data_IF_648623006612
#
_entry.id   IF_648623006612
#
_cell.length_a   1.000
_cell.length_b   1.000
_cell.length_c   1.000
_cell.angle_alpha   90.00
_cell.angle_beta   90.00
_cell.angle_gamma   90.00
#
_symmetry.space_group_name_H-M   'P 1'
#
loop_
_entity.id
_entity.type
_entity.pdbx_description
1 polymer ?
#
# COMPACT_ATOMS: atom_id res chain seq x y z
N UNK A 1 -3.12 10.92 4.68
CA UNK A 1 -4.27 11.88 4.32
C UNK A 1 -3.97 12.52 2.99
N UNK A 2 -4.90 12.84 2.35
CA UNK A 2 -5.08 13.29 0.76
C UNK A 2 -5.57 15.21 0.94
N UNK A 3 -4.78 15.63 0.25
CA UNK A 3 -5.53 16.86 0.11
C UNK A 3 -5.32 17.16 -1.59
N UNK A 4 -6.19 17.87 -2.57
CA UNK A 4 -5.92 18.53 -3.52
C UNK A 4 -5.79 20.24 -3.70
N UNK A 5 -5.07 20.85 -4.74
CA UNK A 5 -5.28 22.02 -5.31
C UNK A 5 -6.23 21.62 -6.94
N UNK A 6 -6.61 22.94 -6.81
CA UNK A 6 -7.34 23.28 -8.21
C UNK A 6 -6.64 24.81 -8.58
N UNK A 7 -5.52 25.33 -8.26
CA UNK A 7 -5.67 26.97 -8.33
C UNK A 7 -3.80 26.83 -8.46
N UNK A 8 -3.06 25.79 -8.95
CA UNK A 8 -1.93 25.33 -9.17
C UNK A 8 -1.23 25.68 -7.74
N UNK A 9 -1.50 24.66 -6.54
CA UNK A 9 -1.15 25.24 -4.97
C UNK A 9 -1.13 26.30 -4.57
N UNK A 10 -1.82 26.87 -5.09
CA UNK A 10 -2.14 28.59 -3.73
C UNK A 10 -3.02 27.99 -2.74
N UNK A 11 -4.37 27.42 -2.78
CA UNK A 11 -4.95 26.87 -1.81
C UNK A 11 -5.35 25.03 -1.95
N UNK A 12 -5.37 24.45 -0.85
CA UNK A 12 -5.43 23.15 -0.28
C UNK A 12 -7.01 22.80 0.18
N UNK A 13 -7.59 21.95 -0.58
CA UNK A 13 -8.83 21.59 0.17
C UNK A 13 -8.67 21.15 1.74
N UNK A 14 -9.32 20.65 2.43
CA UNK A 14 -9.45 20.34 3.93
C UNK A 14 -8.35 18.98 3.54
N UNK A 15 -7.77 18.13 4.62
CA UNK A 15 -7.17 16.77 4.42
C UNK A 15 -8.36 16.08 4.71
N UNK A 16 -8.09 14.87 3.74
CA UNK A 16 -9.44 14.00 3.70
C UNK A 16 -8.13 12.47 4.60
N UNK A 17 -8.68 11.98 5.55
CA UNK A 17 -8.12 10.70 6.26
C UNK A 17 -8.38 9.35 4.88
N UNK A 18 -7.77 9.05 4.40
CA UNK A 18 -7.84 7.89 4.10
C UNK A 18 -7.93 6.45 3.92
N UNK A 19 -6.61 6.33 6.24
CA UNK A 19 -6.88 5.06 6.51
C UNK A 19 -7.98 4.84 7.49
N UNK A 20 -8.61 3.89 7.39
CA UNK A 20 -9.54 3.12 8.14
C UNK A 20 -9.10 2.58 9.47
N UNK A 21 -7.44 2.36 9.52
CA UNK A 21 -7.33 1.61 10.57
C UNK A 21 -7.32 2.62 12.23
N UNK A 22 -7.63 1.55 13.10
CA UNK A 22 -8.03 1.99 14.65
C UNK A 22 -7.10 1.81 15.40
N UNK A 23 -6.20 1.01 14.96
CA UNK A 23 -5.08 0.92 15.69
C UNK A 23 -4.03 2.12 15.73
N UNK A 24 -2.86 1.94 16.33
CA UNK A 24 -1.87 3.08 16.61
C UNK A 24 -0.43 2.12 15.59
N UNK A 25 -0.34 1.72 14.95
CA UNK A 25 0.15 0.86 13.85
C UNK A 25 0.69 1.75 13.02
N UNK A 26 2.06 1.84 12.48
CA UNK A 26 2.55 2.49 11.48
C UNK A 26 1.86 2.88 9.52
N UNK A 27 1.69 4.12 9.07
CA UNK A 27 1.11 3.77 7.73
C UNK A 27 2.38 4.48 7.26
N UNK A 28 3.05 4.36 5.92
CA UNK A 28 3.47 4.83 5.13
C UNK A 28 4.30 5.09 3.68
N UNK A 29 4.74 5.16 3.11
CA UNK A 29 5.22 5.19 1.96
C UNK A 29 4.19 5.27 1.03
N UNK A 30 3.25 6.10 0.28
CA UNK A 30 1.51 5.86 0.07
C UNK A 30 2.33 5.78 -1.60
N UNK A 31 1.42 5.41 -2.34
CA UNK A 31 1.15 5.88 -3.87
C UNK A 31 0.28 5.93 -4.32
N UNK A 32 -0.40 7.03 -5.15
CA UNK A 32 -1.33 7.64 -5.60
C UNK A 32 -1.16 7.83 -7.34
N UNK A 33 -2.77 6.85 -7.89
CA UNK A 33 -2.48 7.70 -9.43
C UNK A 33 -3.94 7.51 -10.11
N UNK A 34 -4.18 8.13 -10.58
CA UNK A 34 -5.72 8.71 -11.43
C UNK A 34 -5.96 8.15 -12.44
N UNK A 35 -6.88 7.86 -12.79
CA UNK A 35 -7.44 7.00 -14.06
C UNK A 35 -7.94 8.03 -14.57
N UNK A 36 -7.39 8.34 -16.19
CA UNK A 36 -7.32 9.60 -16.87
C UNK A 36 -8.85 9.27 -17.34
N UNK A 37 -9.23 8.39 -17.89
CA UNK A 37 -10.42 7.91 -18.42
C UNK A 37 -11.54 8.42 -17.77
N UNK A 38 -11.93 7.93 -15.79
CA UNK A 38 -13.11 8.20 -15.22
C UNK A 38 -12.83 9.48 -14.63
N UNK A 39 -11.35 9.82 -14.07
CA UNK A 39 -10.95 10.51 -13.28
C UNK A 39 -11.07 10.26 -11.62
N UNK A 40 -11.66 8.40 -11.57
CA UNK A 40 -11.16 8.02 -10.13
C UNK A 40 -9.64 8.26 -9.89
N UNK A 41 -9.62 8.00 -8.26
CA UNK A 41 -8.53 7.86 -7.79
C UNK A 41 -8.08 6.98 -7.06
N UNK A 42 -6.85 5.80 -6.84
CA UNK A 42 -6.65 5.20 -6.48
C UNK A 42 -5.51 5.41 -5.46
N UNK A 43 -5.56 4.76 -4.16
CA UNK A 43 -3.88 4.79 -3.74
C UNK A 43 -3.26 4.04 -2.65
N UNK A 44 -2.56 3.35 -2.65
CA UNK A 44 -1.99 2.20 -2.08
C UNK A 44 -1.24 2.98 -0.79
N UNK A 45 -0.72 2.09 0.12
CA UNK A 45 0.47 2.46 0.94
C UNK A 45 0.64 1.36 1.86
N UNK A 46 1.82 1.38 2.64
CA UNK A 46 2.53 -0.13 3.48
C UNK A 46 1.63 0.41 4.98
N UNK A 47 1.42 -0.46 5.33
CA UNK A 47 0.37 -0.75 6.53
C UNK A 47 1.04 -1.45 7.63
N UNK A 48 1.30 -1.57 9.23
CA UNK A 48 1.91 -2.40 10.02
C UNK A 48 0.49 -2.92 10.40
N UNK A 49 -1.19 -2.57 10.21
CA UNK A 49 -2.36 -2.69 11.37
C UNK A 49 -2.62 -4.08 11.35
N UNK A 50 -2.29 -5.29 10.72
CA UNK A 50 -2.13 -6.53 11.26
C UNK A 50 -0.93 -7.28 11.87
N UNK A 51 0.08 -6.20 12.45
CA UNK A 51 1.39 -6.50 13.04
C UNK A 51 1.11 -6.66 14.67
N UNK A 52 0.67 -7.39 15.25
CA UNK A 52 -0.10 -6.77 16.69
C UNK A 52 1.00 -7.34 17.53
N UNK A 53 2.41 -7.91 17.35
CA UNK A 53 3.15 -8.68 18.71
C UNK A 53 2.72 -9.95 18.85
N UNK A 54 2.02 -10.49 18.42
CA UNK A 54 1.05 -11.98 19.42
C UNK A 54 1.30 -12.84 18.19
N UNK A 55 2.02 -12.97 16.61
CA UNK A 55 1.92 -14.37 16.40
C UNK A 55 0.88 -14.13 15.04
N UNK A 56 0.98 -14.79 14.14
CA UNK A 56 -0.23 -14.90 12.77
C UNK A 56 0.19 -14.77 11.53
N UNK A 57 -0.82 -14.46 10.76
CA UNK A 57 -0.10 -14.34 9.45
C UNK A 57 0.23 -12.77 8.93
N UNK A 58 -0.05 -12.09 9.73
CA UNK A 58 0.32 -10.14 9.77
C UNK A 58 1.78 -10.02 10.17
N UNK A 59 1.76 -10.86 11.19
CA UNK A 59 3.42 -10.60 12.69
C UNK A 59 4.30 -12.32 12.00
N UNK A 60 5.48 -12.01 12.00
CA UNK A 60 6.37 -12.66 11.39
C UNK A 60 7.18 -13.64 12.42
N UNK A 61 7.77 -12.29 13.89
CA UNK A 61 8.51 -12.69 14.69
C UNK A 61 7.84 -12.48 15.98
N UNK A 62 6.91 -11.85 15.74
CA UNK A 62 6.04 -11.62 17.21
C UNK A 62 6.43 -10.03 17.93
N UNK A 63 7.08 -9.19 17.05
CA UNK A 63 7.37 -7.81 17.30
C UNK A 63 6.51 -6.96 16.72
N UNK A 64 5.40 -6.15 17.53
CA UNK A 64 4.94 -5.49 16.87
C UNK A 64 4.94 -4.00 16.33
N UNK A 65 4.84 -4.05 15.15
CA UNK A 65 4.78 -2.25 14.06
C UNK A 65 5.84 -2.72 13.37
N UNK A 66 6.46 -3.58 13.13
CA UNK A 66 7.52 -3.46 12.09
C UNK A 66 7.54 -4.82 10.80
N UNK A 67 6.50 -5.50 10.69
CA UNK A 67 6.08 -6.24 9.60
C UNK A 67 4.88 -5.37 8.85
N UNK A 68 4.73 -5.53 7.49
CA UNK A 68 3.97 -4.62 6.89
C UNK A 68 3.28 -5.33 5.42
N UNK A 69 2.08 -5.01 5.17
CA UNK A 69 1.01 -5.61 4.33
C UNK A 69 1.26 -4.19 3.25
N UNK A 70 0.43 -4.62 2.01
CA UNK A 70 0.23 -3.57 1.28
C UNK A 70 -1.43 -3.40 0.90
N UNK A 71 -1.88 -1.87 1.58
CA UNK A 71 -3.45 -1.80 1.54
C UNK A 71 -3.29 -0.83 0.99
N UNK A 72 -4.72 -0.63 0.24
CA UNK A 72 -5.12 0.33 -0.63
C UNK A 72 -6.40 1.06 -0.67
N UNK A 73 -6.67 2.16 -1.22
CA UNK A 73 -8.55 2.70 -1.18
C UNK A 73 -8.57 3.23 -2.71
N UNK A 74 -9.79 3.54 -2.55
CA UNK A 74 -9.94 4.31 -3.88
C UNK A 74 -11.32 5.08 -3.88
N UNK A 75 -11.44 6.19 -5.12
CA UNK A 75 -12.29 7.08 -4.75
C UNK A 75 -13.06 6.40 -6.30
N UNK A 76 -14.30 6.88 -6.54
CA UNK A 76 -14.84 6.62 -7.91
C UNK A 76 -15.61 8.31 -7.90
N UNK A 77 -15.17 9.26 -7.47
CA UNK A 77 -15.95 10.38 -7.30
C UNK A 77 -14.69 11.74 -7.24
N UNK A 78 -13.42 11.54 -7.48
CA UNK A 78 -12.40 12.82 -7.95
C UNK A 78 -12.22 12.96 -6.78
N UNK A 79 -11.91 11.82 -5.56
CA UNK A 79 -11.52 11.90 -4.38
C UNK A 79 -11.96 12.38 -3.61
N UNK A 80 -13.10 12.75 -3.59
CA UNK A 80 -14.46 13.46 -2.62
C UNK A 80 -14.35 12.57 -1.08
N UNK A 81 -15.02 11.38 -1.94
CA UNK A 81 -14.84 10.22 -0.72
C UNK A 81 -14.47 9.07 -1.40
N UNK A 82 -13.88 8.13 0.12
CA UNK A 82 -12.90 6.89 -0.09
C UNK A 82 -14.04 5.76 0.40
N UNK A 83 -13.28 4.57 -0.37
CA UNK A 83 -14.12 3.07 -0.09
C UNK A 83 -13.53 2.49 1.37
N UNK A 84 -13.67 1.94 1.82
CA UNK A 84 -13.13 1.24 2.89
C UNK A 84 -12.03 0.61 2.47
N UNK A 85 -10.95 0.41 3.46
CA UNK A 85 -9.74 0.14 3.24
C UNK A 85 -9.94 -1.71 2.43
N UNK A 86 -8.42 -2.04 1.82
CA UNK A 86 -8.44 -3.42 1.35
C UNK A 86 -7.15 -4.00 1.45
N UNK A 87 -6.84 -4.73 2.05
CA UNK A 87 -5.43 -5.27 1.82
C UNK A 87 -4.94 -5.94 -0.13
N UNK A 88 -3.75 -5.53 -0.25
CA UNK A 88 -3.20 -6.26 -1.81
C UNK A 88 -2.56 -7.20 -1.73
N UNK A 89 -1.60 -7.48 -0.57
CA UNK A 89 -0.28 -8.32 -0.67
C UNK A 89 -1.29 -9.46 -0.10
N UNK A 90 -0.94 -10.75 -0.57
CA UNK A 90 -1.52 -11.82 0.13
C UNK A 90 -0.61 -12.50 1.07
N UNK A 91 0.99 -11.74 1.50
CA UNK A 91 1.64 -12.13 2.83
C UNK A 91 2.16 -10.94 3.73
N UNK A 92 2.75 -11.07 4.46
CA UNK A 92 3.44 -10.24 4.94
C UNK A 92 5.09 -9.82 4.79
N UNK A 93 5.25 -9.33 4.54
CA UNK A 93 6.74 -8.81 4.61
C UNK A 93 7.56 -8.49 5.81
N UNK A 94 8.86 -8.19 5.91
CA UNK A 94 9.37 -7.82 6.84
C UNK A 94 11.04 -7.19 6.50
N UNK A 95 11.03 -5.74 7.00
CA UNK A 95 12.15 -5.06 7.06
C UNK A 95 13.55 -5.82 7.67
N UNK A 96 13.86 -6.00 8.55
CA UNK A 96 14.40 -6.62 9.31
C UNK A 96 15.34 -8.27 8.41
N UNK A 97 14.32 -8.75 8.18
CA UNK A 97 15.02 -9.99 6.96
C UNK A 97 15.00 -10.03 5.82
N UNK A 98 14.91 -8.67 5.38
CA UNK A 98 15.54 -7.98 4.24
C UNK A 98 16.87 -7.45 3.84
N UNK A 99 17.78 -9.08 3.05
CA UNK A 99 19.27 -8.75 3.02
C UNK A 99 19.66 -8.13 1.35
N UNK A 100 18.84 -7.06 0.96
CA UNK A 100 18.29 -6.86 -0.19
C UNK A 100 19.48 -5.36 -0.70
N UNK A 101 19.77 -5.28 -1.92
CA UNK A 101 20.12 -3.83 -2.60
C UNK A 101 19.29 -2.45 -2.19
N UNK A 102 18.30 -3.11 -2.07
CA UNK A 102 17.05 -1.57 -2.17
C UNK A 102 16.34 -1.76 -0.43
N UNK A 103 15.86 -1.06 -0.14
CA UNK A 103 14.82 -0.97 1.11
C UNK A 103 13.58 -0.64 0.94
N UNK A 104 12.63 -1.25 1.93
CA UNK A 104 11.44 -0.90 2.26
C UNK A 104 11.16 0.31 1.60
N UNK A 105 10.23 0.59 0.38
CA UNK A 105 9.81 1.64 0.37
C UNK A 105 10.74 2.23 -1.16
N UNK A 106 11.47 1.75 -1.67
CA UNK A 106 12.11 2.09 -3.18
C UNK A 106 11.45 1.14 -3.62
N UNK A 107 11.51 2.26 -4.98
CA UNK A 107 10.32 1.47 -6.32
C UNK A 107 8.91 2.12 -5.85
N UNK A 108 8.62 2.11 -4.75
CA UNK A 108 7.14 2.45 -4.57
C UNK A 108 6.12 2.93 -5.36
N UNK A 109 5.61 2.38 -6.27
CA UNK A 109 4.66 3.28 -7.98
C UNK A 109 3.37 3.16 -7.63
N UNK A 110 2.36 3.66 -8.34
CA UNK A 110 1.10 3.09 -8.67
C UNK A 110 0.96 3.54 -10.15
N UNK A 111 0.19 2.89 -11.38
CA UNK A 111 -0.52 3.16 -12.47
C UNK A 111 -2.04 2.69 -12.18
N UNK A 112 -2.87 3.56 -13.21
CA UNK A 112 -4.38 3.58 -12.98
C UNK A 112 -4.55 3.52 -14.31
N UNK A 113 -5.58 2.70 -14.74
CA UNK A 113 -6.07 3.03 -16.40
C UNK A 113 -7.25 2.02 -16.62
N UNK A 114 -8.84 2.63 -17.09
CA UNK A 114 -9.85 1.88 -17.44
C UNK A 114 -10.07 0.57 -16.80
N UNK A 115 -10.36 1.48 -15.09
CA UNK A 115 -11.05 0.90 -13.86
C UNK A 115 -9.46 -0.51 -13.44
N UNK A 116 -8.43 -0.22 -13.56
CA UNK A 116 -7.23 -1.44 -13.08
C UNK A 116 -6.17 -0.38 -12.74
N UNK A 117 -6.27 -0.40 -11.31
CA UNK A 117 -5.07 -0.10 -10.43
C UNK A 117 -3.85 -1.14 -10.14
N UNK A 118 -2.76 -0.63 -10.43
CA UNK A 118 -1.62 -1.16 -10.15
C UNK A 118 -0.79 -0.69 -9.67
N UNK A 119 -0.71 -0.94 -8.60
CA UNK A 119 0.46 -1.01 -7.64
C UNK A 119 1.57 -1.48 -7.34
N UNK A 120 2.69 -1.01 -7.12
CA UNK A 120 3.88 -1.57 -7.40
C UNK A 120 4.62 -1.42 -5.44
N UNK A 121 5.15 -2.18 -4.77
CA UNK A 121 6.01 -2.36 -3.86
C UNK A 121 7.31 -3.21 -3.57
N UNK A 122 7.88 -2.47 -2.60
CA UNK A 122 9.04 -3.85 -1.99
C UNK A 122 8.36 -4.99 -1.14
N UNK A 123 9.15 -6.28 -1.71
CA UNK A 123 8.04 -7.49 -1.13
C UNK A 123 8.93 -8.51 -0.96
N UNK A 124 9.04 -8.73 0.32
CA UNK A 124 9.46 -10.48 0.51
C UNK A 124 8.78 -11.64 1.45
N UNK A 125 7.35 -11.12 1.31
CA UNK A 125 6.16 -12.08 1.38
C UNK A 125 6.48 -13.55 0.96
N UNK A 126 6.74 -13.34 -0.09
CA UNK A 126 6.41 -15.28 -1.76
C UNK A 126 4.84 -14.82 -1.58
N UNK A 127 4.35 -13.81 -1.78
CA UNK A 127 2.81 -13.72 -2.05
C UNK A 127 2.43 -14.76 -3.06
N UNK A 128 3.17 -14.81 -3.79
CA UNK A 128 2.90 -15.37 -5.15
C UNK A 128 3.56 -17.43 -5.42
N UNK A 129 4.24 -17.23 -3.67
CA UNK A 129 5.29 -18.85 -3.37
C UNK A 129 6.07 -18.82 -4.66
N UNK A 130 6.91 -18.10 -5.79
CA UNK A 130 7.39 -18.09 -6.94
C UNK A 130 8.75 -17.04 -6.23
N UNK A 131 9.14 -16.31 -5.66
CA UNK A 131 9.94 -15.72 -5.30
C UNK A 131 11.26 -16.51 -5.34
N UNK A 132 12.48 -16.26 -6.12
CA UNK A 132 13.52 -17.01 -6.37
C UNK A 132 14.28 -17.22 -5.17
N UNK A 133 14.52 -16.17 -4.51
CA UNK A 133 14.94 -15.82 -2.81
C UNK A 133 14.03 -16.55 -1.27
N UNK A 134 13.14 -16.68 -2.08
CA UNK A 134 12.11 -17.39 -0.81
C UNK A 134 11.07 -16.57 -0.45
N UNK A 135 10.35 -16.65 1.10
CA UNK A 135 9.89 -15.94 1.94
C UNK A 135 10.78 -15.89 3.31
N UNK A 136 10.40 -14.35 3.23
CA UNK A 136 11.40 -13.84 4.82
C UNK A 136 12.71 -13.30 4.01
N UNK A 137 13.10 -13.23 2.74
CA UNK A 137 14.49 -12.70 2.62
C UNK A 137 14.90 -11.55 1.51
N UNK A 138 15.18 -11.34 0.65
CA UNK A 138 15.77 -10.43 -0.05
C UNK A 138 14.37 -9.86 -0.63
N UNK A 139 14.18 -8.25 -0.93
CA UNK A 139 13.31 -7.62 -1.82
C UNK A 139 13.12 -8.33 -3.50
N UNK A 140 12.03 -8.61 -3.33
CA UNK A 140 11.88 -8.12 -5.15
C UNK A 140 10.68 -6.81 -5.28
N UNK A 141 10.23 -6.66 -6.61
CA UNK A 141 9.08 -5.85 -6.85
C UNK A 141 7.89 -6.40 -7.04
N UNK A 142 6.99 -6.52 -6.19
CA UNK A 142 5.59 -6.96 -6.79
C UNK A 142 4.53 -5.93 -7.28
N UNK A 143 3.60 -6.40 -7.94
CA UNK A 143 2.54 -5.80 -7.98
C UNK A 143 1.14 -6.90 -8.63
N UNK A 144 0.25 -5.70 -8.37
CA UNK A 144 -1.11 -6.95 -8.71
C UNK A 144 -1.82 -6.06 -9.29
N UNK A 145 -3.32 -6.69 -10.40
CA UNK A 145 -4.32 -5.73 -10.56
C UNK A 145 -5.47 -5.89 -9.84
N UNK A 146 -5.74 -4.38 -9.38
CA UNK A 146 -6.57 -4.16 -8.76
C UNK A 146 -7.94 -3.52 -9.04
N UNK A 147 -8.99 -4.58 -9.22
CA UNK A 147 -10.49 -3.92 -10.31
C UNK A 147 -11.01 -2.98 -9.10
N UNK A 148 -11.24 -1.50 -9.64
CA UNK A 148 -11.79 -0.60 -9.53
C UNK A 148 -13.10 -0.55 -10.10
N UNK A 149 -14.27 -0.29 -9.67
CA UNK A 149 -15.87 -0.70 -9.99
C UNK A 149 -16.26 0.78 -11.23
#
# INVERSE_FOLDING_TARGET
>A
MLQYSDNNGTTWSPAIKLNDDLTTNSQYNPAIALDQSSGDVAVSWYDTRNDLGIGGSGDTDAIPNDDFQIWATDSTNGGTTFAPNFQVSAGTSNAVDADSFFDTGDYTHAAFVSGAFWPAWSDNSNSTGDNPDGTLHQFDLYTAKVSIP
#
